data_IF_244205374580
#
_entry.id   IF_244205374580
#
_cell.length_a   1.000
_cell.length_b   1.000
_cell.length_c   1.000
_cell.angle_alpha   90.00
_cell.angle_beta   90.00
_cell.angle_gamma   90.00
#
_symmetry.space_group_name_H-M   'P 1'
#
loop_
_entity.id
_entity.type
_entity.pdbx_description
1 polymer ?
#
# COMPACT_ATOMS: atom_id res chain seq x y z
N UNK A 1 3.59 0.30 14.90
CA UNK A 1 2.78 -0.67 14.75
C UNK A 1 2.37 -1.28 13.32
N UNK A 2 1.17 -0.56 12.98
CA UNK A 2 0.20 -1.07 11.90
C UNK A 2 0.71 -0.37 10.49
N UNK A 3 1.78 0.54 10.73
CA UNK A 3 2.39 0.88 9.57
C UNK A 3 2.80 -0.59 8.39
N UNK A 4 2.57 -0.61 6.79
CA UNK A 4 2.62 -1.79 6.09
C UNK A 4 0.79 -2.22 5.95
N UNK A 5 0.56 -1.57 7.31
CA UNK A 5 -0.85 -2.60 6.58
C UNK A 5 -2.04 -2.01 5.77
N UNK A 6 -2.85 -2.50 5.28
CA UNK A 6 -4.05 -1.90 3.86
C UNK A 6 -5.31 -1.10 4.61
N UNK A 7 -5.37 -0.42 3.70
CA UNK A 7 -6.57 0.49 3.57
C UNK A 7 -7.49 -0.29 2.67
N UNK A 8 -8.62 -1.11 3.15
CA UNK A 8 -9.29 -1.59 2.14
C UNK A 8 -11.03 -0.75 1.84
N UNK A 9 -11.20 -0.62 0.65
CA UNK A 9 -12.47 0.04 0.32
C UNK A 9 -13.04 -0.92 -0.49
N UNK A 10 -14.13 -1.03 -0.27
CA UNK A 10 -15.22 -2.26 -1.18
C UNK A 10 -15.00 -3.68 -1.88
N UNK A 11 -14.10 -4.12 -0.19
CA UNK A 11 -13.03 -5.29 -0.50
C UNK A 11 -11.61 -5.24 -1.65
N UNK A 12 -11.53 -4.23 -1.99
CA UNK A 12 -10.44 -4.03 -2.61
C UNK A 12 -9.02 -3.20 -1.73
N UNK A 13 -8.39 -3.24 -2.23
CA UNK A 13 -6.88 -2.87 -1.38
C UNK A 13 -6.25 -1.62 -2.24
N UNK A 14 -6.49 -0.69 -1.55
CA UNK A 14 -6.39 1.17 -2.01
C UNK A 14 -5.24 2.12 -1.50
N UNK A 15 -4.57 1.49 -0.43
CA UNK A 15 -4.14 1.93 0.18
C UNK A 15 -2.87 1.36 0.90
N UNK A 16 -1.39 1.54 1.26
CA UNK A 16 -1.11 0.99 2.69
C UNK A 16 -0.63 2.34 3.73
N UNK A 17 -0.61 1.65 4.76
CA UNK A 17 -0.80 2.85 6.33
C UNK A 17 0.72 3.21 6.25
N UNK A 18 1.23 4.79 5.97
CA UNK A 18 2.41 4.83 5.53
C UNK A 18 2.60 5.68 7.39
N UNK A 19 1.94 6.46 7.95
CA UNK A 19 2.07 7.03 9.15
C UNK A 19 0.54 6.99 9.99
N UNK A 20 0.06 6.57 10.77
CA UNK A 20 -0.76 6.89 11.55
C UNK A 20 -0.71 8.37 12.19
N UNK A 21 -1.57 9.21 12.42
CA UNK A 21 -1.66 10.41 13.34
C UNK A 21 -1.70 9.92 15.03
N UNK A 22 -1.40 11.28 16.02
CA UNK A 22 -1.59 10.22 17.75
C UNK A 22 -3.62 10.46 17.25
N UNK A 23 -4.11 9.78 17.81
CA UNK A 23 -5.54 9.38 17.65
C UNK A 23 -5.89 10.88 17.74
N UNK A 24 -7.10 12.03 17.01
CA UNK A 24 -7.56 13.12 16.95
C UNK A 24 -6.77 13.95 16.59
N UNK A 25 -5.69 13.94 16.41
CA UNK A 25 -5.03 15.05 15.63
C UNK A 25 -4.97 15.04 14.46
N UNK A 26 -4.58 13.96 13.47
CA UNK A 26 -4.20 14.22 12.13
C UNK A 26 -4.72 12.87 11.63
N UNK A 27 -5.53 13.05 10.31
CA UNK A 27 -5.57 11.82 9.08
C UNK A 27 -4.54 10.93 9.16
N UNK A 28 -4.55 9.73 9.07
CA UNK A 28 -3.55 8.95 8.99
C UNK A 28 -3.18 8.93 6.36
N UNK A 29 -1.68 8.84 7.24
CA UNK A 29 -1.36 8.79 5.58
C UNK A 29 -0.96 7.57 5.12
N UNK A 30 -1.46 7.70 3.78
CA UNK A 30 -0.99 5.98 3.33
C UNK A 30 -1.02 6.34 2.00
N UNK A 31 -0.09 5.02 1.41
CA UNK A 31 0.65 5.28 -0.03
C UNK A 31 -0.61 4.67 -0.87
N UNK A 32 -0.83 5.79 -2.27
CA UNK A 32 -2.02 4.90 -2.87
C UNK A 32 -1.75 3.82 -3.74
N UNK A 33 -2.16 2.32 -3.64
CA UNK A 33 -1.68 1.53 -3.97
C UNK A 33 -1.53 1.20 -6.17
N UNK A 34 -2.89 2.37 -6.36
CA UNK A 34 -2.89 2.63 -7.91
C UNK A 34 -1.67 3.73 -8.52
N UNK A 35 -1.15 4.24 -7.76
CA UNK A 35 -0.04 5.32 -7.98
C UNK A 35 1.39 3.98 -8.58
N UNK A 36 1.06 2.86 -8.31
CA UNK A 36 2.52 1.58 -8.17
C UNK A 36 2.20 0.82 -8.72
N UNK A 37 0.92 0.31 -9.50
CA UNK A 37 0.42 -0.77 -10.30
C UNK A 37 1.94 -1.15 -11.27
N UNK A 38 2.14 -0.13 -11.85
CA UNK A 38 3.00 -0.27 -13.12
C UNK A 38 4.31 -0.75 -12.74
N UNK A 39 4.82 -0.20 -11.62
CA UNK A 39 5.88 -0.63 -10.63
C UNK A 39 6.17 -2.28 -9.96
N UNK A 40 5.01 -2.34 -8.97
CA UNK A 40 4.69 -4.00 -8.85
C UNK A 40 4.35 -4.51 -9.89
N UNK A 41 3.90 -4.37 -11.05
CA UNK A 41 3.55 -5.49 -12.10
C UNK A 41 4.87 -5.93 -12.71
N UNK A 42 5.93 -4.93 -12.74
CA UNK A 42 7.54 -5.16 -13.35
C UNK A 42 8.21 -5.50 -12.54
N UNK A 43 8.19 -5.62 -11.11
CA UNK A 43 9.08 -6.48 -9.88
C UNK A 43 8.28 -7.86 -9.98
N UNK A 44 6.84 -7.99 -10.30
CA UNK A 44 6.15 -9.62 -9.65
C UNK A 44 6.63 -10.02 -11.09
N UNK A 45 6.75 -9.60 -12.27
CA UNK A 45 6.86 -10.22 -13.63
C UNK A 45 8.55 -10.36 -13.49
N UNK A 46 9.44 -9.64 -13.20
CA UNK A 46 11.20 -9.97 -13.03
C UNK A 46 11.25 -10.66 -11.79
N UNK A 47 10.27 -11.16 -10.64
CA UNK A 47 10.71 -11.97 -10.05
C UNK A 47 10.41 -13.53 -9.93
N UNK A 48 9.04 -13.38 -11.08
CA UNK A 48 9.11 -14.77 -11.76
C UNK A 48 9.90 -15.20 -12.72
N UNK A 49 11.10 -14.89 -13.07
CA UNK A 49 12.04 -15.42 -13.96
C UNK A 49 13.40 -15.70 -12.86
N UNK A 50 13.35 -16.28 -12.11
CA UNK A 50 14.15 -17.09 -11.72
C UNK A 50 13.99 -18.79 -12.06
N UNK A 51 15.01 -18.61 -12.72
CA UNK A 51 15.55 -20.04 -13.50
C UNK A 51 16.63 -20.82 -12.39
#
# INVERSE_FOLDING_TARGET
GDSGGVLVCEGGAVGVLQAGGKSGEHPSSYFMISHFLDFLDTVLESTISID
#
